data_IF_865200454226
#
_entry.id   IF_865200454226
#
_cell.length_a   1.000
_cell.length_b   1.000
_cell.length_c   1.000
_cell.angle_alpha   90.00
_cell.angle_beta   90.00
_cell.angle_gamma   90.00
#
_symmetry.space_group_name_H-M   'P 1'
#
loop_
_entity.id
_entity.type
_entity.pdbx_description
1 polymer ?
#
# COMPACT_ATOMS: atom_id res chain seq x y z
N UNK A 1 -4.67 -15.35 1.37
CA UNK A 1 -4.20 -14.23 1.78
C UNK A 1 -3.20 -14.06 1.24
N UNK A 2 -3.22 -12.80 1.44
CA UNK A 2 -2.08 -11.98 0.42
C UNK A 2 -1.65 -11.49 1.19
N UNK A 3 0.08 -10.51 0.18
CA UNK A 3 1.13 -10.91 0.86
C UNK A 3 1.02 -9.24 1.58
N UNK A 4 0.60 -8.17 1.47
CA UNK A 4 0.32 -7.47 2.88
C UNK A 4 -0.11 -7.84 4.10
N UNK A 5 -1.27 -8.70 4.08
CA UNK A 5 -1.90 -9.37 5.13
C UNK A 5 -0.99 -10.33 5.45
N UNK A 6 -0.11 -10.89 5.03
CA UNK A 6 0.68 -11.50 5.74
C UNK A 6 2.01 -10.71 6.73
N UNK A 7 2.49 -9.66 5.74
CA UNK A 7 3.43 -8.50 6.42
C UNK A 7 2.70 -8.48 8.04
N UNK A 8 1.61 -7.51 7.97
CA UNK A 8 0.96 -6.99 8.73
C UNK A 8 0.53 -8.01 10.32
N UNK A 9 0.42 -9.16 9.60
CA UNK A 9 0.19 -10.57 10.62
C UNK A 9 1.72 -10.48 11.44
N UNK A 10 3.01 -10.14 10.50
CA UNK A 10 4.05 -9.81 11.44
C UNK A 10 4.49 -8.99 12.12
N UNK A 11 4.02 -7.88 11.48
CA UNK A 11 4.39 -7.00 12.78
C UNK A 11 3.78 -6.43 13.90
N UNK A 12 2.00 -7.64 13.76
CA UNK A 12 1.63 -7.58 14.74
C UNK A 12 2.28 -8.72 15.93
N UNK A 13 2.78 -9.37 15.57
CA UNK A 13 3.26 -10.35 16.32
C UNK A 13 4.94 -9.50 16.99
N UNK A 14 5.73 -8.88 16.22
CA UNK A 14 6.48 -8.18 16.67
C UNK A 14 6.11 -7.58 17.77
N UNK A 15 5.18 -6.39 17.81
CA UNK A 15 4.05 -5.90 19.07
C UNK A 15 4.07 -6.98 20.28
N UNK A 16 3.06 -7.83 20.05
CA UNK A 16 2.80 -9.01 20.94
C UNK A 16 4.29 -9.16 22.03
N UNK A 17 4.93 -9.78 20.91
CA UNK A 17 6.53 -10.04 21.43
C UNK A 17 6.86 -9.00 22.35
N UNK A 18 7.04 -7.96 21.78
CA UNK A 18 7.82 -6.35 22.35
C UNK A 18 6.66 -6.55 23.61
N UNK A 19 5.55 -6.55 23.82
CA UNK A 19 4.81 -6.40 25.37
C UNK A 19 5.37 -7.57 26.25
N UNK A 20 5.89 -8.43 26.14
CA UNK A 20 5.57 -9.82 26.78
C UNK A 20 7.56 -9.84 27.53
N UNK A 21 8.27 -9.13 26.56
CA UNK A 21 9.66 -8.81 26.47
C UNK A 21 10.26 -7.77 26.19
N UNK A 22 10.39 -6.51 27.71
CA UNK A 22 10.33 -5.88 27.72
C UNK A 22 11.75 -5.14 27.55
N UNK A 23 12.91 -6.23 27.89
CA UNK A 23 14.36 -6.17 27.66
C UNK A 23 14.80 -6.01 26.43
N UNK A 24 14.15 -6.25 25.16
CA UNK A 24 14.25 -6.43 23.92
C UNK A 24 13.27 -5.90 22.75
N UNK A 25 12.01 -4.96 23.75
CA UNK A 25 11.08 -4.26 22.90
C UNK A 25 11.46 -3.23 22.14
N UNK A 26 12.45 -2.38 22.24
CA UNK A 26 13.15 -1.64 21.33
C UNK A 26 13.45 -2.31 20.07
N UNK A 27 13.84 -3.19 19.62
CA UNK A 27 14.27 -4.42 19.21
C UNK A 27 13.25 -4.54 18.04
N UNK A 28 11.94 -4.89 18.82
CA UNK A 28 11.13 -6.14 18.38
C UNK A 28 10.00 -4.73 17.92
N UNK A 29 10.04 -3.46 18.30
CA UNK A 29 8.89 -2.61 17.75
C UNK A 29 9.79 -2.12 16.59
N UNK A 30 10.98 -2.06 16.26
CA UNK A 30 11.37 -1.23 14.66
C UNK A 30 11.24 -2.49 14.21
N UNK A 31 11.69 -3.60 14.45
CA UNK A 31 11.30 -4.97 13.38
C UNK A 31 9.96 -4.93 12.94
N UNK A 32 8.82 -4.58 14.16
CA UNK A 32 7.17 -4.25 13.06
C UNK A 32 7.39 -2.77 12.51
N UNK A 33 7.43 -2.10 12.52
CA UNK A 33 7.53 -0.62 11.96
C UNK A 33 8.02 -1.28 10.56
N UNK A 34 9.19 -2.11 10.41
CA UNK A 34 10.04 -2.47 9.34
C UNK A 34 8.57 -3.24 8.50
N UNK A 35 8.08 -3.99 9.00
CA UNK A 35 7.18 -5.33 8.58
C UNK A 35 5.89 -4.34 8.40
N UNK A 36 5.32 -3.17 8.63
CA UNK A 36 4.46 -2.18 8.43
C UNK A 36 4.52 -1.70 6.91
N UNK A 37 5.52 -1.06 7.21
CA UNK A 37 6.43 -0.17 6.02
C UNK A 37 6.29 -1.36 4.57
N UNK A 38 6.89 -2.59 4.57
CA UNK A 38 6.87 -3.18 3.45
C UNK A 38 5.01 -3.53 3.35
N UNK A 39 4.46 -3.94 4.03
CA UNK A 39 3.27 -4.44 3.72
C UNK A 39 2.44 -2.68 2.94
N UNK A 40 2.90 -1.64 3.61
CA UNK A 40 2.28 -0.15 3.05
C UNK A 40 2.85 -0.28 1.37
N UNK A 41 3.99 -0.41 1.31
CA UNK A 41 4.57 -0.51 -0.27
C UNK A 41 4.44 -1.64 -1.16
N UNK A 42 3.83 -2.89 -0.49
CA UNK A 42 3.36 -3.73 -1.32
C UNK A 42 1.74 -3.79 -1.87
N UNK A 43 1.71 -3.00 -0.70
CA UNK A 43 -0.18 -3.00 -0.91
C UNK A 43 -0.43 -1.45 -2.13
N UNK A 44 0.15 -0.56 -2.17
CA UNK A 44 0.29 0.24 -3.04
C UNK A 44 1.13 0.21 -4.69
N UNK A 45 1.78 -0.88 -4.11
CA UNK A 45 2.09 -1.79 -5.48
C UNK A 45 0.79 -2.18 -6.23
N UNK A 46 -0.01 -2.99 -5.58
CA UNK A 46 -0.95 -3.75 -6.11
C UNK A 46 -1.99 -2.94 -6.27
N UNK A 47 -2.20 -1.46 -5.88
CA UNK A 47 -3.55 -0.23 -6.10
C UNK A 47 -3.05 -0.20 -7.39
N UNK A 48 -1.78 0.65 -7.17
CA UNK A 48 -1.42 1.23 -8.72
C UNK A 48 -1.32 0.35 -9.98
N UNK A 49 -1.19 -0.86 -9.78
CA UNK A 49 -1.42 -1.84 -10.70
C UNK A 49 -2.73 -2.64 -10.92
N UNK A 50 -3.77 -2.10 -10.05
CA UNK A 50 -5.54 -2.48 -10.43
C UNK A 50 -5.43 -0.79 -11.28
N UNK A 51 -5.03 0.22 -10.73
CA UNK A 51 -5.33 1.46 -11.76
C UNK A 51 -5.16 1.71 -12.53
N UNK A 52 -4.30 0.85 -13.06
CA UNK A 52 -3.75 1.31 -14.80
C UNK A 52 -4.30 0.37 -15.17
N UNK A 53 -5.12 -0.40 -15.08
CA UNK A 53 -5.91 -1.87 -15.68
C UNK A 53 -7.19 -1.42 -15.97
N UNK A 54 -7.24 -0.71 -15.08
CA UNK A 54 -9.30 -0.33 -14.76
C UNK A 54 -9.47 0.89 -15.41
N UNK A 55 -10.97 0.57 -16.42
CA UNK A 55 -11.36 1.08 -17.25
C UNK A 55 -11.31 2.62 -17.26
N UNK A 56 -11.32 3.10 -16.04
CA UNK A 56 -11.33 4.23 -15.58
C UNK A 56 -10.38 5.18 -16.12
N UNK A 57 -9.08 4.68 -15.96
CA UNK A 57 -8.16 5.77 -16.44
C UNK A 57 -8.04 5.90 -18.17
N UNK A 58 -8.51 4.96 -19.08
CA UNK A 58 -8.73 5.02 -20.86
C UNK A 58 -9.79 6.36 -20.50
N UNK A 59 -10.82 6.71 -19.60
CA UNK A 59 -12.04 7.79 -19.69
C UNK A 59 -10.81 8.94 -19.72
N UNK A 60 -10.06 9.35 -19.13
CA UNK A 60 -9.66 10.45 -18.81
C UNK A 60 -8.72 10.94 -19.83
N UNK A 61 -8.59 10.50 -20.92
CA UNK A 61 -7.10 10.30 -22.12
C UNK A 61 -7.54 11.23 -23.47
N UNK A 62 -8.97 11.55 -23.14
CA UNK A 62 -10.19 12.05 -24.08
C UNK A 62 -9.91 13.96 -24.34
N UNK A 63 -8.42 14.31 -25.72
CA UNK A 63 -8.65 15.71 -25.46
C UNK A 63 -9.59 16.35 -25.95
N UNK A 64 -9.95 17.35 -25.49
CA UNK A 64 -11.54 18.13 -25.53
C UNK A 64 -11.30 18.63 -27.03
N UNK A 65 -12.02 18.79 -27.74
CA UNK A 65 -12.07 18.86 -29.32
C UNK A 65 -12.25 20.70 -28.99
N UNK A 66 -11.19 20.68 -29.70
CA UNK A 66 -11.05 22.34 -30.13
C UNK A 66 -12.51 22.76 -31.12
N UNK A 67 -13.22 23.83 -30.13
CA UNK A 67 -14.34 24.64 -31.02
C UNK A 67 -13.89 25.42 -32.05
N UNK A 68 -14.73 24.54 -33.53
CA UNK A 68 -14.98 25.56 -34.65
C UNK A 68 -15.78 26.58 -34.41
N UNK A 69 -16.00 27.56 -35.70
CA UNK A 69 -16.32 28.93 -35.48
C UNK A 69 -17.79 28.42 -36.55
N UNK A 70 -19.18 29.42 -35.87
CA UNK A 70 -19.84 28.87 -36.69
C UNK A 70 -20.24 29.94 -37.84
N UNK A 71 -20.56 29.66 -39.45
CA UNK A 71 -21.25 30.18 -40.11
C UNK A 71 -22.56 30.68 -39.82
#
# INVERSE_FOLDING_TARGET
MDTAGRLRAMAVLCRQTAARHPDRSWKLLAEAEYWEHLANDTALDHFDRCLVRSPLHRARSIPQPAAAPAE
#
